data_IF_302638440844
#
_entry.id   IF_302638440844
#
_cell.length_a   1.000
_cell.length_b   1.000
_cell.length_c   1.000
_cell.angle_alpha   90.00
_cell.angle_beta   90.00
_cell.angle_gamma   90.00
#
_symmetry.space_group_name_H-M   'P 1'
#
loop_
_entity.id
_entity.type
_entity.pdbx_description
1 polymer ?
#
# COMPACT_ATOMS: atom_id res chain seq x y z
N UNK A 1 -18.63 -4.93 6.02
CA UNK A 1 -17.35 -3.24 5.72
C UNK A 1 -16.39 -3.80 4.92
N UNK A 2 -16.15 -2.76 3.59
CA UNK A 2 -14.81 -3.41 2.85
C UNK A 2 -13.28 -3.72 3.56
N UNK A 3 -12.87 -4.06 3.46
CA UNK A 3 -11.41 -3.94 4.01
C UNK A 3 -10.30 -4.26 3.05
N UNK A 4 -9.79 -3.23 2.88
CA UNK A 4 -9.02 -2.34 1.80
C UNK A 4 -7.73 -2.24 2.67
N UNK A 5 -6.20 -2.69 1.58
CA UNK A 5 -5.32 -2.06 2.19
C UNK A 5 -4.34 -1.44 0.95
N UNK A 6 -4.21 -0.62 1.32
CA UNK A 6 -3.05 0.49 0.56
C UNK A 6 -1.98 1.06 0.42
N UNK A 7 -1.12 0.93 -0.38
CA UNK A 7 0.85 1.17 -0.32
C UNK A 7 0.39 2.37 -0.83
N UNK A 8 1.53 3.05 -0.33
CA UNK A 8 2.01 4.31 -1.18
C UNK A 8 0.81 5.69 0.04
N UNK A 9 0.13 5.29 0.62
CA UNK A 9 -1.22 5.91 1.04
C UNK A 9 -0.45 7.42 2.46
N UNK A 10 0.77 8.05 1.85
CA UNK A 10 0.81 8.88 2.51
C UNK A 10 0.77 10.25 1.32
N UNK A 11 0.58 10.07 0.54
CA UNK A 11 0.65 11.42 -0.73
C UNK A 11 -0.18 10.62 -2.00
N UNK A 12 -0.63 12.16 -2.87
CA UNK A 12 -1.37 11.52 -4.47
C UNK A 12 -2.52 10.83 -4.10
N UNK A 13 -2.57 10.18 -4.98
CA UNK A 13 -3.80 8.90 -5.77
C UNK A 13 -3.54 7.95 -4.51
N UNK A 14 -2.84 7.41 -3.55
CA UNK A 14 -3.30 6.87 -2.41
C UNK A 14 -4.10 7.39 -1.36
N UNK A 15 -3.24 8.70 -1.22
CA UNK A 15 -4.06 9.45 -0.12
C UNK A 15 -5.43 9.78 -0.60
N UNK A 16 -5.37 9.58 -1.89
CA UNK A 16 -7.03 10.27 -2.44
C UNK A 16 -7.98 8.67 -2.32
N UNK A 17 -7.25 7.93 -2.53
CA UNK A 17 -8.03 6.02 -2.07
C UNK A 17 -8.53 6.25 -0.89
N UNK A 18 -7.39 6.28 -0.13
CA UNK A 18 -8.11 6.22 1.50
C UNK A 18 -9.13 7.25 1.80
N UNK A 19 -8.91 8.65 1.44
CA UNK A 19 -10.33 9.15 1.78
C UNK A 19 -11.79 8.97 1.39
N UNK A 20 -11.46 8.59 -0.25
CA UNK A 20 -12.58 7.89 -0.63
C UNK A 20 -13.21 6.76 -0.13
N UNK A 21 -12.43 5.75 0.23
CA UNK A 21 -13.02 4.46 0.83
C UNK A 21 -13.55 4.77 2.42
N UNK A 22 -12.78 5.78 3.13
CA UNK A 22 -13.20 6.46 4.35
C UNK A 22 -14.86 6.72 4.71
N UNK A 23 -15.17 7.56 3.47
CA UNK A 23 -16.11 8.49 3.36
C UNK A 23 -17.36 6.96 3.25
N UNK A 24 -16.66 5.61 2.62
CA UNK A 24 -17.89 5.16 2.12
C UNK A 24 -17.60 4.08 3.24
N UNK A 25 -17.18 3.91 4.52
CA UNK A 25 -17.16 3.74 5.99
C UNK A 25 -16.26 2.20 5.75
N UNK A 26 -15.61 1.95 4.87
CA UNK A 26 -14.63 0.86 4.93
C UNK A 26 -13.42 0.80 6.16
N UNK A 27 -12.64 -0.20 6.33
CA UNK A 27 -11.37 -0.57 7.19
C UNK A 27 -10.43 -0.16 6.61
N UNK A 28 -9.79 0.67 6.60
CA UNK A 28 -8.41 1.24 5.54
C UNK A 28 -6.98 0.43 5.93
N UNK A 29 -6.42 -0.34 5.50
CA UNK A 29 -5.21 0.16 6.04
C UNK A 29 -4.05 0.96 5.24
N UNK A 30 -3.62 1.99 6.15
CA UNK A 30 -2.49 2.70 4.97
C UNK A 30 -0.90 2.63 5.75
N UNK A 31 -0.41 2.21 4.62
CA UNK A 31 0.94 2.13 4.40
C UNK A 31 1.68 3.01 3.68
N UNK A 32 3.08 3.55 4.69
CA UNK A 32 4.00 4.06 3.69
C UNK A 32 5.12 3.96 4.76
N UNK A 33 6.72 4.72 4.34
CA UNK A 33 7.80 4.78 4.43
C UNK A 33 7.28 6.02 5.91
N UNK A 34 6.79 7.13 5.69
CA UNK A 34 6.91 8.42 6.38
C UNK A 34 5.19 8.09 6.91
N UNK A 35 5.90 7.92 8.71
CA UNK A 35 4.64 7.78 9.41
C UNK A 35 4.08 8.89 10.08
N UNK A 36 4.91 10.08 9.88
CA UNK A 36 3.82 11.46 10.73
C UNK A 36 3.03 11.62 9.54
N UNK A 37 3.12 11.48 8.27
CA UNK A 37 2.31 11.78 6.56
C UNK A 37 1.17 11.28 6.89
N UNK A 38 1.24 9.60 7.74
CA UNK A 38 0.05 8.81 7.23
C UNK A 38 -0.88 8.80 8.84
N UNK A 39 -0.21 9.17 10.20
CA UNK A 39 -1.09 9.89 11.37
C UNK A 39 -1.68 10.81 11.21
N UNK A 40 -1.83 12.21 10.08
CA UNK A 40 -2.88 13.33 10.25
C UNK A 40 -3.71 12.42 8.64
N UNK A 41 -3.67 11.74 8.01
CA UNK A 41 -4.56 10.90 6.83
C UNK A 41 -5.16 10.35 7.33
N UNK A 42 -4.60 9.44 8.91
CA UNK A 42 -5.48 8.36 9.68
C UNK A 42 -6.43 9.34 10.40
N UNK A 43 -5.97 10.61 10.85
CA UNK A 43 -7.39 11.25 11.54
C UNK A 43 -8.06 11.81 10.85
N UNK A 44 -8.01 12.27 9.59
CA UNK A 44 -8.84 12.45 8.56
C UNK A 44 -9.65 11.39 8.02
N UNK A 45 -9.11 10.14 7.97
CA UNK A 45 -9.95 9.38 7.39
C UNK A 45 -11.16 8.92 8.48
N UNK A 46 -10.38 8.54 9.51
CA UNK A 46 -11.55 8.97 10.80
C UNK A 46 -12.62 9.78 11.22
N UNK A 47 -12.40 10.62 10.72
CA UNK A 47 -13.35 12.07 10.79
C UNK A 47 -13.75 12.01 9.49
N UNK A 48 -13.85 10.88 8.10
CA UNK A 48 -14.88 10.43 7.32
C UNK A 48 -15.50 9.40 7.40
N UNK A 49 -15.17 9.01 8.24
CA UNK A 49 -16.32 7.85 8.78
C UNK A 49 -15.58 5.91 8.52
N UNK A 50 -14.34 6.60 8.19
CA UNK A 50 -13.64 4.76 8.09
C UNK A 50 -13.02 4.51 9.29
N UNK A 51 -12.45 3.54 9.24
CA UNK A 51 -11.74 2.52 10.15
C UNK A 51 -10.26 2.64 9.93
N UNK A 52 -9.67 3.17 9.89
CA UNK A 52 -8.16 3.44 9.38
C UNK A 52 -7.49 2.52 10.34
N UNK A 53 -6.14 2.15 9.60
CA UNK A 53 -4.84 0.91 10.72
C UNK A 53 -3.74 1.97 9.82
N UNK A 54 -2.48 2.11 10.49
CA UNK A 54 -1.45 2.24 9.95
C UNK A 54 -0.59 1.70 10.29
N UNK A 55 0.51 1.28 8.96
CA UNK A 55 1.91 0.49 9.06
C UNK A 55 2.30 1.15 8.57
N UNK A 56 4.21 1.18 9.00
CA UNK A 56 5.07 1.93 8.49
C UNK A 56 5.67 0.69 7.84
N UNK A 57 5.77 1.06 6.68
CA UNK A 57 6.13 0.00 5.48
C UNK A 57 7.52 0.13 4.36
N UNK A 58 8.16 -0.51 4.29
CA UNK A 58 8.87 0.19 2.79
C UNK A 58 8.76 -1.13 2.20
N UNK A 59 8.00 -1.23 0.65
CA UNK A 59 7.54 -2.34 -0.05
C UNK A 59 9.04 -2.80 -0.97
N UNK A 60 9.97 -2.09 -0.40
CA UNK A 60 11.21 -2.99 -1.06
C UNK A 60 11.65 -4.30 -0.35
N UNK A 61 10.94 -4.42 1.60
CA UNK A 61 11.20 -5.24 1.73
C UNK A 61 10.12 -6.44 2.44
N UNK A 62 10.91 -7.73 1.51
CA UNK A 62 9.68 -8.52 1.85
C UNK A 62 9.38 -9.07 2.95
N UNK A 63 10.06 -9.10 4.25
CA UNK A 63 9.79 -9.55 5.56
C UNK A 63 8.60 -8.37 6.24
N UNK A 64 8.76 -7.21 5.72
CA UNK A 64 7.96 -6.33 6.13
C UNK A 64 6.53 -5.66 5.45
N UNK A 65 6.29 -6.85 4.37
CA UNK A 65 5.05 -6.44 3.77
C UNK A 65 4.77 -7.70 3.90
N UNK A 66 5.26 -8.58 4.66
CA UNK A 66 4.48 -10.14 5.08
C UNK A 66 3.82 -9.44 6.11
N UNK A 67 4.96 -8.93 6.99
CA UNK A 67 4.46 -8.56 8.13
C UNK A 67 3.31 -7.61 8.75
N UNK A 68 3.41 -6.65 7.67
CA UNK A 68 2.02 -5.57 7.61
C UNK A 68 0.85 -6.19 7.25
N UNK A 69 0.79 -6.98 5.93
CA UNK A 69 -0.21 -7.60 5.84
C UNK A 69 -0.93 -8.70 6.59
N UNK A 70 0.12 -9.54 7.55
CA UNK A 70 -0.40 -10.18 8.64
C UNK A 70 -1.18 -9.67 9.62
N UNK A 71 -0.46 -8.18 10.15
CA UNK A 71 -1.34 -7.33 11.41
C UNK A 71 -2.41 -6.60 10.57
N UNK A 72 -2.60 -6.03 9.46
CA UNK A 72 -3.54 -5.89 8.59
C UNK A 72 -4.78 -6.77 8.64
N UNK A 73 -4.38 -7.74 8.33
CA UNK A 73 -5.86 -8.98 8.11
C UNK A 73 -6.39 -9.25 9.44
N UNK A 74 -5.34 -9.81 10.89
CA UNK A 74 -5.61 -9.43 12.01
C UNK A 74 -7.02 -8.82 12.76
N UNK A 75 -6.02 -7.16 12.15
CA UNK A 75 -6.72 -5.91 12.54
C UNK A 75 -8.23 -6.08 12.28
N UNK A 76 -8.56 -5.91 10.50
CA UNK A 76 -9.51 -6.05 10.25
C UNK A 76 -10.12 -7.20 9.84
N UNK A 77 -10.24 -8.46 10.45
CA UNK A 77 -10.74 -9.53 10.32
C UNK A 77 -11.20 -10.03 8.49
N UNK A 78 -9.55 -9.85 7.80
CA UNK A 78 -9.82 -10.44 6.43
C UNK A 78 -9.18 -9.46 5.68
N UNK A 79 -9.42 -9.73 4.41
CA UNK A 79 -8.79 -8.63 3.29
C UNK A 79 -9.96 -8.86 2.04
N UNK A 80 -10.53 -7.70 1.68
CA UNK A 80 -11.06 -7.88 0.41
C UNK A 80 -10.64 -6.74 -0.79
N UNK A 81 -9.62 -6.46 -0.44
CA UNK A 81 -8.76 -5.52 -1.83
C UNK A 81 -7.74 -4.92 -1.30
N UNK A 82 -6.33 -5.03 -1.73
CA UNK A 82 -5.33 -4.99 -1.41
C UNK A 82 -4.65 -3.85 -3.23
N UNK A 83 -4.72 -2.82 -3.01
CA UNK A 83 -3.94 -1.46 -3.79
C UNK A 83 -2.58 -1.38 -3.50
N UNK A 84 -1.72 -1.70 -4.88
CA UNK A 84 -0.19 -1.67 -4.96
C UNK A 84 -0.20 -0.25 -5.07
N UNK A 85 0.20 0.98 -4.67
CA UNK A 85 0.06 1.91 -5.02
C UNK A 85 1.78 2.83 -5.05
N UNK A 86 2.20 1.84 -3.88
CA UNK A 86 3.56 2.75 -3.63
C UNK A 86 4.69 2.42 -4.90
N UNK A 87 4.66 4.01 -5.41
CA UNK A 87 5.69 3.54 -6.33
C UNK A 87 7.14 4.97 -6.37
N UNK A 88 7.89 5.21 -6.79
CA UNK A 88 8.94 5.74 -7.11
C UNK A 88 9.02 6.88 -8.64
N UNK A 89 9.29 7.92 -8.94
CA UNK A 89 9.68 8.24 -9.72
C UNK A 89 11.51 9.33 -9.99
N UNK A 90 11.70 9.61 -10.65
CA UNK A 90 13.25 10.43 -10.23
C UNK A 90 13.71 10.67 -11.95
N UNK A 91 14.48 11.31 -11.34
CA UNK A 91 15.68 11.83 -12.74
C UNK A 91 16.40 10.53 -12.66
N UNK A 92 16.35 9.55 -13.57
CA UNK A 92 17.48 8.50 -13.98
C UNK A 92 18.45 9.16 -14.18
N UNK A 93 19.91 9.36 -13.61
CA UNK A 93 20.90 9.83 -14.13
C UNK A 93 21.87 8.63 -14.84
N UNK A 94 21.33 9.00 -15.87
CA UNK A 94 21.95 8.00 -16.92
C UNK A 94 23.77 8.20 -16.97
N UNK A 95 23.92 9.22 -17.04
CA UNK A 95 25.17 10.15 -17.29
C UNK A 95 26.08 9.55 -16.09
N UNK A 96 25.70 9.18 -14.93
CA UNK A 96 26.65 8.92 -14.29
C UNK A 96 27.57 7.35 -14.23
N UNK A 97 26.63 6.42 -15.01
CA UNK A 97 27.10 5.16 -15.27
C UNK A 97 26.54 4.31 -14.05
N UNK A 98 25.64 5.30 -13.76
CA UNK A 98 25.72 3.81 -12.47
C UNK A 98 24.33 3.23 -12.82
N UNK A 99 23.37 1.98 -12.45
CA UNK A 99 22.32 1.75 -12.73
C UNK A 99 21.46 1.47 -10.87
N UNK A 100 22.17 2.06 -10.23
CA UNK A 100 21.82 2.17 -9.01
C UNK A 100 20.52 2.81 -9.04
N UNK A 101 20.28 3.38 -9.32
CA UNK A 101 19.52 4.52 -9.26
C UNK A 101 17.86 3.78 -10.11
N UNK A 102 18.22 3.23 -11.31
CA UNK A 102 17.02 2.55 -12.12
C UNK A 102 16.78 1.55 -11.60
N UNK A 103 17.55 0.84 -10.78
CA UNK A 103 17.41 -0.75 -9.91
C UNK A 103 16.77 -0.37 -8.56
N UNK A 104 16.62 1.02 -8.10
CA UNK A 104 16.31 1.57 -7.57
C UNK A 104 14.36 1.81 -7.44
N UNK A 105 14.41 2.27 -9.16
CA UNK A 105 12.77 2.13 -9.22
C UNK A 105 12.18 0.99 -9.57
N UNK A 106 12.97 -0.04 -10.30
CA UNK A 106 12.92 -1.65 -10.50
C UNK A 106 12.38 -2.29 -9.11
N UNK A 107 13.45 -2.04 -8.23
CA UNK A 107 12.70 -2.49 -6.98
C UNK A 107 11.63 -2.43 -6.19
N UNK A 108 11.47 -0.56 -6.60
CA UNK A 108 10.18 0.08 -5.39
C UNK A 108 9.20 -0.60 -6.27
N UNK A 109 9.23 -0.34 -7.80
CA UNK A 109 7.95 -0.42 -8.35
C UNK A 109 7.67 -1.90 -9.26
N UNK A 110 8.21 -2.75 -9.55
CA UNK A 110 8.05 -4.03 -9.60
C UNK A 110 8.20 -4.76 -8.66
N UNK A 111 9.22 -5.01 -8.07
CA UNK A 111 9.48 -6.12 -6.77
C UNK A 111 8.67 -5.72 -5.74
N UNK A 112 8.28 -4.56 -5.06
CA UNK A 112 7.59 -4.10 -4.24
C UNK A 112 6.02 -4.22 -4.51
N UNK A 113 5.73 -4.47 -5.88
CA UNK A 113 4.52 -5.09 -6.18
C UNK A 113 4.47 -6.17 -5.77
N UNK A 114 4.97 -6.99 -6.10
CA UNK A 114 4.89 -8.59 -5.66
C UNK A 114 5.02 -8.91 -4.10
N UNK A 115 6.11 -7.99 -3.65
CA UNK A 115 6.48 -7.92 -1.76
C UNK A 115 4.51 -7.76 -1.73
N UNK A 116 3.79 -7.02 -1.61
CA UNK A 116 3.00 -6.66 -0.88
C UNK A 116 1.69 -7.37 -1.23
N UNK A 117 1.44 -7.79 -2.72
CA UNK A 117 -0.04 -8.26 -2.88
C UNK A 117 0.37 -10.10 -2.63
N UNK A 118 1.80 -10.55 -2.91
CA UNK A 118 1.66 -12.36 -2.90
C UNK A 118 1.21 -12.98 -1.15
N UNK A 119 1.51 -11.89 0.01
CA UNK A 119 1.44 -12.14 1.23
C UNK A 119 -0.29 -12.17 1.25
N UNK A 120 -0.78 -11.65 0.68
CA UNK A 120 -2.63 -11.63 1.12
C UNK A 120 -3.39 -13.12 0.25
N UNK A 121 -2.48 -13.19 -0.89
CA UNK A 121 -3.31 -14.08 -1.06
C UNK A 121 -3.71 -15.24 -1.38
N UNK A 122 -2.91 -16.25 -0.16
CA UNK A 122 -3.29 -17.50 1.05
C UNK A 122 -4.93 -17.34 1.61
N UNK A 123 -5.05 -15.80 2.48
CA UNK A 123 -6.11 -15.46 2.76
C UNK A 123 -6.98 -14.84 2.13
N UNK A 124 -6.81 -14.29 0.57
CA UNK A 124 -7.75 -14.54 -0.09
C UNK A 124 -8.44 -15.72 -0.88
N UNK A 125 -7.32 -16.89 -1.09
CA UNK A 125 -8.35 -17.87 -1.48
C UNK A 125 -9.10 -18.83 -0.65
N UNK A 126 -8.37 -19.01 0.94
CA UNK A 126 -9.32 -19.57 1.94
C UNK A 126 -11.22 -18.89 2.09
N UNK A 127 -10.94 -17.14 1.58
CA UNK A 127 -12.22 -16.33 1.83
C UNK A 127 -13.03 -16.88 0.69
N UNK A 128 -12.42 -17.40 -0.81
CA UNK A 128 -13.06 -17.76 -1.73
C UNK A 128 -13.27 -16.03 -2.70
N UNK A 129 -12.70 -15.39 -2.41
CA UNK A 129 -13.05 -13.93 -3.05
C UNK A 129 -11.50 -12.93 -2.24
N UNK A 130 -11.51 -11.79 -3.18
CA UNK A 130 -10.53 -10.95 -3.19
C UNK A 130 -9.75 -9.87 -4.53
N UNK A 131 -9.82 -9.14 -4.35
CA UNK A 131 -9.13 -8.74 -5.30
C UNK A 131 -7.74 -7.46 -5.37
N UNK A 132 -6.62 -8.11 -6.24
CA UNK A 132 -5.52 -7.43 -6.28
C UNK A 132 -5.36 -5.93 -7.19
N UNK A 133 -4.56 -5.24 -7.00
CA UNK A 133 -5.40 -4.28 -8.16
C UNK A 133 -3.34 -3.25 -7.81
N UNK A 134 -3.15 -3.08 -9.10
CA UNK A 134 -1.67 -2.42 -9.40
C UNK A 134 -1.62 -1.03 -9.66
N UNK A 135 -1.80 -0.07 -8.94
CA UNK A 135 -1.83 0.98 -10.30
C UNK A 135 -0.81 1.78 -10.36
N UNK A 136 -0.33 1.34 -11.95
CA UNK A 136 0.45 2.17 -13.09
C UNK A 136 0.04 3.01 -13.50
N UNK A 137 1.56 3.46 -14.55
CA UNK A 137 1.69 4.73 -15.46
C UNK A 137 2.22 4.44 -16.53
N UNK A 138 1.57 5.02 -17.66
CA UNK A 138 2.26 5.19 -19.10
C UNK A 138 2.85 6.58 -19.26
N UNK A 139 3.66 6.91 -18.51
CA UNK A 139 4.45 8.34 -18.58
C UNK A 139 5.63 7.62 -18.73
#
# INVERSE_FOLDING_TARGET
>A
MMKIFITGASSGIGEALAYAYSKRKCIVGLSARRVDLLKSILIRCKKLGGSPFMYKLDVQNPDDCKLAAHSFMQDAGGIDCVIANAGIGGDDNLYSGSSNDINTILNTNLQGVNNILIPFIPKMREQKKGKLVCISSVA
#
